data_IF_708617729908
#
_entry.id   IF_708617729908
#
_cell.length_a   1.000
_cell.length_b   1.000
_cell.length_c   1.000
_cell.angle_alpha   90.00
_cell.angle_beta   90.00
_cell.angle_gamma   90.00
#
_symmetry.space_group_name_H-M   'P 1'
#
loop_
_entity.id
_entity.type
_entity.pdbx_description
1 polymer ?
#
# COMPACT_ATOMS: atom_id res chain seq x y z
N UNK A 1 14.12 -20.91 16.02
CA UNK A 1 14.12 -20.47 14.73
C UNK A 1 14.39 -20.96 13.98
N UNK A 2 14.02 -20.61 12.42
CA UNK A 2 14.35 -20.94 11.19
C UNK A 2 15.83 -20.83 11.02
N UNK A 3 16.48 -21.49 10.07
CA UNK A 3 18.16 -21.00 9.59
C UNK A 3 17.58 -19.77 8.56
N UNK A 4 18.34 -18.91 8.87
CA UNK A 4 18.49 -18.12 7.48
C UNK A 4 19.05 -17.95 6.34
N UNK A 5 18.97 -19.01 5.69
CA UNK A 5 20.46 -19.71 5.01
C UNK A 5 19.82 -21.04 4.31
N UNK A 6 18.45 -21.16 4.20
CA UNK A 6 18.12 -22.71 2.91
C UNK A 6 18.83 -21.84 1.62
N UNK A 7 19.65 -22.80 1.20
CA UNK A 7 19.75 -22.53 -0.05
C UNK A 7 18.45 -22.46 -1.24
N UNK A 8 18.12 -22.92 -0.97
CA UNK A 8 16.66 -23.29 -2.01
C UNK A 8 15.47 -22.00 -1.82
N UNK A 9 15.82 -21.31 -0.73
CA UNK A 9 15.03 -19.90 -0.60
C UNK A 9 16.21 -18.90 -1.27
N UNK A 10 17.51 -18.72 -1.73
CA UNK A 10 18.46 -17.83 -2.48
C UNK A 10 18.53 -17.92 -3.64
N UNK A 11 17.71 -18.66 -4.31
CA UNK A 11 17.63 -18.78 -6.13
C UNK A 11 16.84 -17.50 -6.57
N UNK A 12 18.21 -16.78 -7.06
CA UNK A 12 18.07 -15.13 -7.51
C UNK A 12 16.93 -15.31 -8.47
N UNK A 13 16.46 -16.01 -8.89
CA UNK A 13 15.51 -15.77 -9.36
C UNK A 13 13.82 -14.93 -8.57
N UNK A 14 14.02 -16.32 -7.71
CA UNK A 14 12.31 -16.58 -6.36
C UNK A 14 12.87 -14.89 -5.21
N UNK A 15 13.87 -14.48 -5.33
CA UNK A 15 14.32 -13.40 -4.53
C UNK A 15 14.00 -11.97 -5.66
N UNK A 16 14.36 -12.52 -6.63
CA UNK A 16 14.19 -11.10 -7.37
C UNK A 16 12.08 -10.69 -7.71
N UNK A 17 11.61 -11.98 -7.79
CA UNK A 17 10.14 -11.84 -7.83
C UNK A 17 9.41 -11.24 -6.79
N UNK A 18 10.10 -11.75 -5.40
CA UNK A 18 9.77 -11.43 -4.01
C UNK A 18 9.85 -9.42 -4.12
N UNK A 19 11.05 -9.67 -4.36
CA UNK A 19 11.53 -8.06 -4.34
C UNK A 19 10.83 -6.89 -5.25
N UNK A 20 10.38 -7.98 -6.44
CA UNK A 20 9.55 -6.85 -7.58
C UNK A 20 8.18 -6.68 -6.88
N UNK A 21 7.71 -7.87 -6.59
CA UNK A 21 6.23 -7.87 -5.52
C UNK A 21 6.25 -6.57 -4.77
N UNK A 22 7.24 -6.40 -3.63
CA UNK A 22 7.84 -5.97 -2.64
C UNK A 22 7.49 -4.17 -3.09
N UNK A 23 8.50 -4.62 -4.18
CA UNK A 23 8.86 -3.12 -4.89
C UNK A 23 7.61 -1.98 -5.02
N UNK A 24 6.52 -3.13 -5.89
CA UNK A 24 5.29 -2.36 -6.42
C UNK A 24 4.12 -2.38 -5.70
N UNK A 25 4.23 -2.96 -4.60
CA UNK A 25 3.38 -3.21 -3.33
C UNK A 25 3.04 -1.54 -3.22
N UNK A 26 4.62 -0.51 -3.23
CA UNK A 26 4.16 0.78 -2.58
C UNK A 26 3.35 1.47 -3.26
N UNK A 27 3.41 0.98 -4.27
CA UNK A 27 2.67 2.14 -5.81
C UNK A 27 1.01 2.04 -5.84
N UNK A 28 0.65 1.22 -4.65
CA UNK A 28 -0.98 0.83 -4.70
C UNK A 28 -1.36 2.19 -3.46
N UNK A 29 -0.40 2.55 -2.78
CA UNK A 29 -0.76 3.89 -2.32
C UNK A 29 -0.62 5.06 -2.47
N UNK A 30 -0.07 5.48 -3.92
CA UNK A 30 0.22 6.26 -4.96
C UNK A 30 -1.13 6.87 -5.05
N UNK A 31 -1.93 7.76 -4.60
CA UNK A 31 -2.94 8.39 -5.28
C UNK A 31 -2.52 9.71 -6.34
N UNK A 32 -3.80 9.52 -7.42
CA UNK A 32 -3.57 10.91 -8.52
C UNK A 32 -3.88 12.12 -7.96
N UNK A 33 -4.86 12.43 -6.74
CA UNK A 33 -5.13 13.67 -6.73
C UNK A 33 -5.24 13.48 -5.22
N UNK A 34 -4.15 15.15 -4.29
CA UNK A 34 -4.13 14.82 -3.27
C UNK A 34 -3.99 16.56 -3.05
N UNK A 35 -4.60 16.88 -1.79
CA UNK A 35 -4.42 18.53 -1.81
C UNK A 35 -3.31 19.04 -1.88
N UNK A 36 -3.23 20.35 -2.12
CA UNK A 36 -1.94 21.27 -2.24
C UNK A 36 -1.18 20.62 -0.92
N UNK A 37 0.49 20.65 -0.92
CA UNK A 37 1.01 20.63 0.65
C UNK A 37 1.21 19.10 0.97
N UNK A 38 0.13 18.16 0.28
CA UNK A 38 0.00 16.57 0.59
C UNK A 38 1.17 16.06 -0.47
N UNK A 39 1.44 14.85 0.52
CA UNK A 39 2.55 13.58 -0.44
C UNK A 39 1.22 12.82 -1.31
N UNK A 40 1.40 12.39 -2.28
CA UNK A 40 0.74 11.30 -2.87
C UNK A 40 0.64 10.04 -2.32
N UNK A 41 1.90 9.45 -1.72
CA UNK A 41 2.05 8.47 -1.04
C UNK A 41 0.68 8.76 0.43
N UNK A 42 -0.10 7.84 0.39
CA UNK A 42 -1.26 8.38 1.81
C UNK A 42 -0.60 7.54 3.02
N UNK A 43 0.71 6.85 2.88
CA UNK A 43 1.18 6.26 4.15
C UNK A 43 2.21 7.29 4.38
N UNK A 44 2.65 8.53 3.62
CA UNK A 44 3.51 9.19 4.24
C UNK A 44 2.68 10.75 4.81
N UNK A 45 3.52 11.21 6.32
CA UNK A 45 2.85 11.58 6.70
C UNK A 45 3.83 13.20 6.64
N UNK A 46 3.14 14.09 6.72
CA UNK A 46 3.46 15.82 7.35
C UNK A 46 4.30 15.97 8.70
N UNK A 47 3.86 15.03 9.45
CA UNK A 47 4.46 15.56 11.03
C UNK A 47 4.49 13.74 11.62
N UNK A 48 5.03 14.04 12.27
CA UNK A 48 6.19 12.51 13.21
C UNK A 48 4.78 12.00 14.30
N UNK A 49 4.08 13.16 14.65
CA UNK A 49 3.16 12.71 15.79
C UNK A 49 1.90 12.64 15.09
N UNK A 50 1.22 12.55 14.11
CA UNK A 50 -0.28 12.07 13.88
C UNK A 50 -0.52 10.47 13.28
N UNK A 51 -0.78 9.50 14.19
CA UNK A 51 -1.17 7.84 13.12
C UNK A 51 -2.13 7.68 12.09
N UNK A 52 -2.84 9.29 11.83
CA UNK A 52 -3.55 8.83 10.94
C UNK A 52 -3.29 9.35 9.75
N UNK A 53 -4.08 8.50 8.77
CA UNK A 53 -3.86 9.12 7.21
C UNK A 53 -3.65 10.88 7.19
N UNK A 54 -3.17 11.44 6.19
CA UNK A 54 -2.85 12.72 6.83
C UNK A 54 -4.09 13.50 5.66
N UNK A 55 -4.41 12.78 4.87
CA UNK A 55 -5.77 13.11 3.87
C UNK A 55 -7.28 13.03 4.30
N UNK A 56 -7.35 12.05 5.35
CA UNK A 56 -8.60 11.97 6.11
C UNK A 56 -7.95 12.95 7.35
N UNK A 57 -7.38 13.23 8.11
CA UNK A 57 -7.58 14.11 9.11
C UNK A 57 -8.04 15.65 8.00
N UNK A 58 -7.23 16.15 7.09
CA UNK A 58 -7.76 17.09 6.39
C UNK A 58 -9.27 16.86 6.15
N UNK A 59 -9.82 15.75 5.25
CA UNK A 59 -11.07 15.97 4.84
C UNK A 59 -12.11 15.99 6.30
N UNK A 60 -11.55 15.53 7.10
CA UNK A 60 -12.29 15.95 8.32
C UNK A 60 -12.50 17.03 8.92
N UNK A 61 -10.84 18.11 8.88
CA UNK A 61 -10.74 19.39 9.39
C UNK A 61 -11.63 20.69 8.62
N UNK A 62 -11.62 19.75 7.07
CA UNK A 62 -12.85 20.64 6.54
C UNK A 62 -13.93 20.46 6.64
N UNK A 63 -14.43 19.00 6.66
CA UNK A 63 -15.72 19.08 7.29
C UNK A 63 -16.81 19.83 8.03
N UNK A 64 -15.79 20.26 8.94
CA UNK A 64 -16.24 20.84 10.09
C UNK A 64 -16.90 22.26 10.08
N UNK A 65 -15.83 23.14 8.83
CA UNK A 65 -16.50 24.31 8.75
C UNK A 65 -17.85 24.39 7.87
N UNK A 66 -17.52 23.32 6.95
CA UNK A 66 -18.98 22.98 5.69
C UNK A 66 -19.56 21.80 6.08
N UNK A 67 -20.84 21.91 5.98
CA UNK A 67 -21.82 21.14 5.79
C UNK A 67 -22.00 19.99 5.11
N UNK A 68 -20.85 19.64 4.14
CA UNK A 68 -20.96 18.62 2.95
C UNK A 68 -20.18 17.15 3.81
N UNK A 69 -20.51 16.32 3.79
CA UNK A 69 -19.43 15.51 3.71
C UNK A 69 -18.77 14.75 3.00
N UNK A 70 -19.06 15.40 1.68
CA UNK A 70 -18.74 14.56 0.51
C UNK A 70 -17.22 14.52 0.53
N UNK A 71 -16.36 15.34 0.78
CA UNK A 71 -14.84 15.50 0.56
C UNK A 71 -13.99 14.53 1.83
N UNK A 72 -15.11 14.01 3.21
CA UNK A 72 -14.11 12.64 3.59
C UNK A 72 -14.80 11.74 3.13
N UNK A 73 -15.88 11.60 2.53
CA UNK A 73 -16.49 10.04 1.72
C UNK A 73 -15.44 9.61 0.85
N UNK A 74 -15.16 10.76 0.11
CA UNK A 74 -14.21 10.75 -1.37
C UNK A 74 -13.06 10.25 -0.10
N UNK A 75 -12.31 10.50 0.85
CA UNK A 75 -10.84 10.56 1.00
C UNK A 75 -11.12 9.09 1.69
N UNK A 76 -12.17 9.04 2.64
CA UNK A 76 -12.37 7.31 3.38
C UNK A 76 -12.61 6.08 2.04
N UNK A 77 -13.01 6.78 1.04
CA UNK A 77 -13.40 5.70 0.02
C UNK A 77 -11.55 5.09 -1.04
N UNK A 78 -11.03 6.68 -1.43
CA UNK A 78 -9.52 6.65 -1.49
C UNK A 78 -8.38 5.79 -0.71
N UNK A 79 -8.48 5.79 0.54
CA UNK A 79 -7.93 4.46 1.80
C UNK A 79 -8.27 3.48 1.44
N UNK A 80 -9.67 3.17 1.36
CA UNK A 80 -10.02 1.81 1.30
C UNK A 80 -9.67 1.00 0.26
N UNK A 81 -9.32 1.87 -1.16
CA UNK A 81 -9.33 1.49 -2.16
C UNK A 81 -7.85 1.05 -2.27
N UNK A 82 -7.15 1.60 -1.90
CA UNK A 82 -5.54 1.83 -1.94
C UNK A 82 -5.02 0.67 -1.04
N UNK A 83 -5.69 0.34 0.11
CA UNK A 83 -5.83 -0.91 1.16
C UNK A 83 -6.22 -2.13 0.34
N UNK A 84 -7.28 -1.94 -0.47
CA UNK A 84 -7.77 -3.04 -1.07
C UNK A 84 -6.88 -3.49 -2.61
N UNK A 85 -6.12 -2.91 -3.21
CA UNK A 85 -5.89 -2.94 -4.25
C UNK A 85 -4.39 -3.21 -3.72
N UNK A 86 -3.67 -2.87 -2.29
CA UNK A 86 -2.39 -3.13 -2.11
C UNK A 86 -2.84 -5.00 -1.55
N UNK A 87 -3.53 -5.06 -0.90
CA UNK A 87 -4.04 -6.62 -0.28
C UNK A 87 -4.17 -7.80 -2.08
N UNK A 88 -4.89 -6.99 -2.31
CA UNK A 88 -5.14 -7.91 -3.64
C UNK A 88 -3.74 -8.03 -4.40
N UNK A 89 -3.24 -6.88 -4.95
CA UNK A 89 -1.84 -7.35 -5.99
C UNK A 89 -0.88 -7.88 -5.11
N UNK A 90 -0.89 -7.77 -3.53
CA UNK A 90 0.06 -8.51 -2.66
C UNK A 90 -0.16 -10.11 -2.93
N UNK A 91 -1.55 -10.58 -2.57
CA UNK A 91 -2.46 -11.76 -2.84
C UNK A 91 -1.82 -12.32 -4.22
N UNK A 92 -1.98 -11.73 -4.91
CA UNK A 92 -1.96 -11.90 -6.65
C UNK A 92 -0.53 -12.92 -6.83
N UNK A 93 0.44 -11.56 -6.26
CA UNK A 93 2.01 -11.73 -6.42
C UNK A 93 2.30 -12.96 -6.01
N UNK A 94 1.66 -12.89 -4.78
CA UNK A 94 2.36 -14.05 -3.98
C UNK A 94 1.89 -15.81 -4.07
N UNK A 95 0.47 -15.44 -5.13
CA UNK A 95 -0.18 -16.63 -5.76
C UNK A 95 0.84 -17.28 -6.91
N UNK A 96 0.94 -16.70 -7.71
CA UNK A 96 2.00 -16.29 -9.08
C UNK A 96 3.31 -16.79 -8.63
N UNK A 97 3.93 -16.43 -7.69
CA UNK A 97 5.14 -16.97 -6.91
C UNK A 97 4.97 -18.06 -6.59
N UNK A 98 4.08 -18.48 -6.05
CA UNK A 98 4.21 -20.40 -5.21
C UNK A 98 3.39 -21.27 -6.37
N UNK A 99 2.94 -20.78 -7.64
CA UNK A 99 2.94 -21.64 -8.40
C UNK A 99 4.04 -21.73 -9.51
N UNK A 100 5.00 -20.81 -9.47
CA UNK A 100 6.30 -21.32 -10.37
C UNK A 100 7.19 -22.01 -9.60
N UNK A 101 7.26 -22.06 -7.97
CA UNK A 101 7.49 -22.91 -7.20
C UNK A 101 7.17 -24.18 -7.32
N UNK A 102 5.63 -24.39 -7.80
CA UNK A 102 4.98 -25.75 -7.71
C UNK A 102 5.45 -26.56 -8.97
N UNK A 103 5.79 -25.31 -10.34
CA UNK A 103 5.43 -26.16 -11.23
C UNK A 103 7.34 -26.68 -11.39
N UNK A 104 8.30 -26.33 -10.65
CA UNK A 104 9.65 -26.35 -10.43
C UNK A 104 10.05 -27.89 -9.77
N UNK A 105 9.53 -28.58 -9.12
CA UNK A 105 9.34 -29.73 -8.39
C UNK A 105 8.54 -30.96 -9.21
#
# INVERSE_FOLDING_TARGET
MRPANDPKERVPSRVRMLNDILQDLEKNFLVQRVPPGFYRNILYHLDEKTSQFSILKEAWEQCIPETSNETLQEALSTVLNSINSAHTFFKTGLDVFESVLLEKN
#
